data_IF_083461912506
#
_entry.id   IF_083461912506
#
_cell.length_a   1.000
_cell.length_b   1.000
_cell.length_c   1.000
_cell.angle_alpha   90.00
_cell.angle_beta   90.00
_cell.angle_gamma   90.00
#
_symmetry.space_group_name_H-M   'P 1'
#
loop_
_entity.id
_entity.type
_entity.pdbx_description
1 polymer ?
#
# COMPACT_ATOMS: atom_id res chain seq x y z
N UNK A 1 -21.36 -5.99 -16.46
CA UNK A 1 -20.43 -5.64 -15.51
C UNK A 1 -19.46 -4.42 -16.27
N UNK A 2 -19.08 -3.48 -15.58
CA UNK A 2 -18.05 -2.84 -16.35
C UNK A 2 -16.94 -3.28 -16.65
N UNK A 3 -16.01 -3.50 -17.29
CA UNK A 3 -14.37 -3.59 -17.61
C UNK A 3 -13.82 -3.09 -16.73
N UNK A 4 -13.19 -3.46 -15.59
CA UNK A 4 -12.53 -3.20 -14.66
C UNK A 4 -11.07 -2.89 -15.76
N UNK A 5 -10.46 -3.63 -16.23
CA UNK A 5 -9.00 -3.20 -16.88
C UNK A 5 -9.52 -2.10 -17.87
N UNK A 6 -10.05 -2.31 -18.63
CA UNK A 6 -10.73 -1.15 -19.76
C UNK A 6 -10.88 0.15 -18.89
N UNK A 7 -11.42 0.03 -17.88
CA UNK A 7 -11.54 1.66 -17.51
C UNK A 7 -10.09 1.96 -16.08
N UNK A 8 -9.26 1.22 -15.97
CA UNK A 8 -8.20 1.75 -15.60
C UNK A 8 -7.00 2.05 -16.45
N UNK A 9 -6.94 1.45 -17.71
CA UNK A 9 -6.35 1.89 -18.63
C UNK A 9 -6.65 2.95 -19.27
N UNK A 10 -8.08 3.41 -19.60
CA UNK A 10 -8.33 4.25 -19.93
C UNK A 10 -8.09 5.65 -19.23
N UNK A 11 -8.22 5.05 -17.62
CA UNK A 11 -7.71 6.53 -16.47
C UNK A 11 -6.36 6.99 -17.39
N UNK A 12 -5.31 5.43 -17.63
CA UNK A 12 -3.92 6.01 -18.04
C UNK A 12 -3.73 6.56 -19.23
N UNK A 13 -4.56 6.18 -20.18
CA UNK A 13 -4.43 6.75 -21.25
C UNK A 13 -5.00 8.75 -21.26
N UNK A 14 -5.49 8.99 -20.29
CA UNK A 14 -6.54 10.17 -19.95
C UNK A 14 -4.88 10.83 -19.45
N UNK A 15 -4.57 10.28 -18.83
CA UNK A 15 -3.42 10.89 -17.83
C UNK A 15 -2.10 11.56 -18.71
N UNK A 16 -1.84 10.17 -19.72
CA UNK A 16 -0.94 10.17 -20.43
C UNK A 16 -1.34 11.40 -21.90
N UNK A 17 -2.52 10.96 -22.04
CA UNK A 17 -3.01 12.45 -22.97
C UNK A 17 -2.87 14.12 -22.13
N UNK A 18 -2.78 14.11 -21.26
CA UNK A 18 -2.89 15.20 -20.10
C UNK A 18 -1.07 16.05 -20.41
N UNK A 19 -0.97 14.53 -19.88
CA UNK A 19 0.99 15.12 -19.92
C UNK A 19 1.66 15.17 -20.85
N UNK A 20 1.14 14.95 -22.28
CA UNK A 20 1.82 14.69 -23.61
C UNK A 20 2.68 13.21 -23.87
N UNK A 21 2.19 12.21 -23.27
CA UNK A 21 2.89 11.17 -23.16
C UNK A 21 1.81 9.76 -24.29
N UNK A 22 2.68 10.08 -25.61
CA UNK A 22 2.19 8.97 -26.34
C UNK A 22 1.68 7.43 -26.40
N UNK A 23 2.55 6.92 -25.28
CA UNK A 23 2.22 5.45 -24.62
C UNK A 23 3.06 5.93 -23.48
N UNK A 24 2.89 4.55 -22.73
CA UNK A 24 2.90 4.15 -21.42
C UNK A 24 4.01 2.65 -20.75
N UNK A 25 5.04 2.26 -20.37
CA UNK A 25 5.83 1.27 -20.23
C UNK A 25 6.00 0.66 -18.52
N UNK A 26 5.25 -0.23 -18.50
CA UNK A 26 4.71 -0.21 -16.87
C UNK A 26 6.13 -1.57 -16.70
N UNK A 27 6.64 -1.32 -15.81
CA UNK A 27 6.94 -2.48 -14.82
C UNK A 27 7.17 -2.56 -13.47
N UNK A 28 6.33 -1.79 -12.66
CA UNK A 28 5.94 -2.19 -11.31
C UNK A 28 5.09 -3.74 -11.71
N UNK A 29 5.09 -4.40 -10.84
CA UNK A 29 4.44 -5.78 -10.35
C UNK A 29 3.17 -5.14 -10.66
N UNK A 30 2.77 -3.99 -9.15
CA UNK A 30 1.11 -3.65 -8.37
C UNK A 30 0.53 -2.39 -9.57
N UNK A 31 1.37 -1.99 -10.96
CA UNK A 31 0.85 -1.21 -11.34
C UNK A 31 0.41 -2.48 -12.67
N UNK A 32 1.20 -3.05 -13.10
CA UNK A 32 0.79 -3.95 -13.79
C UNK A 32 -0.73 -5.08 -13.42
N UNK A 33 -0.40 -5.48 -12.18
CA UNK A 33 -1.82 -6.09 -11.65
C UNK A 33 -2.70 -5.27 -11.48
N UNK A 34 -2.78 -3.89 -11.08
CA UNK A 34 -3.74 -2.94 -11.62
C UNK A 34 -4.28 -2.59 -12.36
N UNK A 35 -3.37 -2.04 -13.55
CA UNK A 35 -3.96 -1.94 -14.85
C UNK A 35 -5.05 -3.24 -15.61
N UNK A 36 -4.57 -4.44 -15.43
CA UNK A 36 -4.77 -5.61 -15.70
C UNK A 36 -5.64 -6.43 -15.28
N UNK A 37 -5.84 -6.23 -14.07
CA UNK A 37 -6.86 -6.44 -13.01
C UNK A 37 -6.90 -8.24 -12.85
N UNK A 38 -5.57 -8.89 -13.23
CA UNK A 38 -4.88 -10.26 -12.95
C UNK A 38 -5.11 -10.65 -12.03
N UNK A 39 -6.09 -10.87 -10.67
CA UNK A 39 -6.37 -11.49 -9.43
C UNK A 39 -5.39 -12.87 -9.44
N UNK A 40 -4.56 -12.79 -8.53
CA UNK A 40 -4.13 -13.54 -8.04
C UNK A 40 -2.43 -14.65 -9.24
N UNK A 41 -2.67 -13.77 -9.72
CA UNK A 41 -1.78 -13.88 -11.73
C UNK A 41 -0.05 -13.68 -11.31
N UNK A 42 -0.09 -12.66 -10.27
CA UNK A 42 1.35 -12.40 -10.26
C UNK A 42 1.80 -11.94 -8.92
N UNK A 43 3.59 -12.45 -8.79
CA UNK A 43 4.19 -12.70 -7.11
C UNK A 43 4.88 -11.44 -7.07
N UNK A 44 6.17 -11.57 -6.40
CA UNK A 44 6.96 -10.78 -6.30
C UNK A 44 7.92 -10.68 -7.39
N UNK A 45 8.14 -11.87 -8.27
CA UNK A 45 9.26 -11.87 -9.47
C UNK A 45 8.79 -10.58 -10.51
N UNK A 46 10.40 -10.02 -11.12
CA UNK A 46 10.31 -9.11 -11.53
C UNK A 46 10.23 -9.54 -13.24
N UNK A 47 8.99 -10.18 -13.66
CA UNK A 47 8.87 -11.17 -14.98
C UNK A 47 8.25 -10.44 -15.70
N UNK A 48 7.06 -9.28 -15.69
CA UNK A 48 6.78 -8.62 -16.53
C UNK A 48 7.15 -7.00 -16.78
N UNK A 49 6.54 -6.82 -17.90
CA UNK A 49 6.04 -5.49 -18.20
C UNK A 49 4.79 -5.51 -18.82
N UNK A 50 4.43 -4.44 -19.10
CA UNK A 50 2.76 -3.92 -19.93
C UNK A 50 3.23 -2.83 -20.67
N UNK A 51 2.80 -2.47 -22.10
CA UNK A 51 2.99 -1.37 -22.55
C UNK A 51 1.75 -0.88 -22.98
N UNK A 52 1.02 0.15 -22.83
CA UNK A 52 -0.06 0.65 -22.73
C UNK A 52 -0.24 2.01 -23.77
N UNK A 53 -0.71 2.18 -25.05
CA UNK A 53 -0.55 2.89 -26.10
C UNK A 53 -2.50 3.10 -26.26
N UNK A 54 -2.42 3.83 -27.26
CA UNK A 54 -3.97 4.91 -27.23
C UNK A 54 -5.01 3.54 -27.88
N UNK A 55 -4.33 2.73 -28.96
CA UNK A 55 -5.10 1.72 -29.35
C UNK A 55 -5.13 0.34 -28.61
N UNK A 56 -4.62 0.12 -27.89
CA UNK A 56 -4.13 -1.90 -27.36
C UNK A 56 -3.25 -1.49 -25.95
N UNK A 57 -3.07 -2.70 -24.97
CA UNK A 57 -2.66 -2.78 -24.04
C UNK A 57 -1.87 -4.42 -23.99
N UNK A 58 -0.54 -4.56 -24.28
CA UNK A 58 -0.15 -5.88 -24.24
C UNK A 58 0.69 -5.73 -22.92
N UNK A 59 0.63 -7.11 -22.03
CA UNK A 59 1.44 -7.77 -21.18
C UNK A 59 2.33 -8.50 -22.07
N UNK A 60 3.46 -8.38 -21.16
CA UNK A 60 4.97 -9.21 -21.45
C UNK A 60 5.13 -10.29 -19.98
N UNK A 61 5.26 -11.54 -20.19
CA UNK A 61 5.87 -12.08 -19.71
C UNK A 61 6.33 -13.42 -19.55
N UNK A 62 6.78 -13.97 -18.96
CA UNK A 62 7.66 -15.32 -19.43
C UNK A 62 7.02 -16.84 -19.51
N UNK A 63 7.44 -17.89 -19.77
CA UNK A 63 6.21 -19.47 -20.16
C UNK A 63 5.89 -19.29 -18.35
N UNK A 64 6.34 -18.79 -17.34
CA UNK A 64 5.79 -19.47 -15.58
C UNK A 64 4.30 -18.88 -15.60
N UNK A 65 3.92 -17.54 -16.30
CA UNK A 65 3.38 -17.45 -15.99
C UNK A 65 2.10 -17.04 -17.31
N UNK A 66 2.56 -17.32 -18.47
CA UNK A 66 1.96 -17.21 -19.79
C UNK A 66 0.58 -18.00 -19.44
N UNK A 67 0.25 -19.19 -19.23
CA UNK A 67 -1.09 -19.64 -18.72
C UNK A 67 -2.14 -19.08 -17.82
N UNK A 68 -1.31 -18.49 -16.91
CA UNK A 68 -2.61 -17.71 -15.85
C UNK A 68 -2.70 -16.13 -16.42
N UNK A 69 -1.71 -15.60 -16.84
CA UNK A 69 -1.87 -14.31 -17.73
C UNK A 69 -3.28 -14.74 -18.70
N UNK A 70 -3.10 -15.49 -19.99
CA UNK A 70 -4.01 -15.88 -20.67
C UNK A 70 -5.45 -16.29 -20.31
N UNK A 71 -5.32 -17.26 -19.50
CA UNK A 71 -6.82 -17.01 -18.84
C UNK A 71 -7.18 -15.99 -17.98
N UNK A 72 -6.48 -15.09 -17.74
CA UNK A 72 -7.05 -13.81 -16.63
C UNK A 72 -7.83 -12.91 -18.27
N UNK A 73 -6.68 -13.00 -18.76
CA UNK A 73 -6.94 -12.07 -19.94
C UNK A 73 -8.06 -12.49 -20.48
N UNK A 74 -8.73 -13.74 -20.88
CA UNK A 74 -10.02 -14.20 -21.26
C UNK A 74 -11.24 -13.72 -20.34
N UNK A 75 -11.29 -13.48 -19.09
CA UNK A 75 -11.57 -13.86 -17.89
C UNK A 75 -12.18 -12.10 -18.27
N UNK A 76 -11.43 -11.28 -18.59
CA UNK A 76 -11.50 -9.14 -18.84
C UNK A 76 -11.90 -9.06 -19.81
N UNK A 77 -11.73 -10.28 -20.84
CA UNK A 77 -12.38 -9.90 -22.42
C UNK A 77 -10.98 -9.35 -23.39
N UNK A 78 -10.30 -9.73 -23.34
CA UNK A 78 -9.24 -9.99 -24.12
C UNK A 78 -8.83 -8.67 -24.00
N UNK A 79 -8.80 -7.94 -23.05
CA UNK A 79 -8.36 -6.36 -23.15
C UNK A 79 -7.22 -5.99 -23.06
N UNK A 80 -6.40 -6.65 -22.70
CA UNK A 80 -4.74 -6.90 -22.37
C UNK A 80 -4.36 -8.26 -23.29
N UNK A 81 -4.03 -7.78 -24.46
CA UNK A 81 -3.16 -9.05 -24.71
C UNK A 81 -2.02 -9.79 -24.38
N UNK A 82 -1.61 -10.57 -24.10
CA UNK A 82 -0.73 -11.10 -23.67
C UNK A 82 1.03 -11.45 -24.57
N UNK A 83 1.83 -11.29 -24.52
CA UNK A 83 3.05 -11.89 -25.32
C UNK A 83 3.77 -12.60 -24.59
N UNK A 84 4.41 -13.99 -24.59
CA UNK A 84 4.99 -15.06 -24.22
C UNK A 84 5.95 -14.98 -25.22
N UNK A 85 6.52 -14.42 -26.33
CA UNK A 85 7.90 -14.05 -26.43
C UNK A 85 9.05 -14.27 -25.41
N UNK A 86 10.02 -15.12 -26.22
CA UNK A 86 11.20 -15.27 -25.02
C UNK A 86 12.51 -14.02 -25.72
N UNK A 87 12.47 -12.83 -25.83
CA UNK A 87 12.90 -11.48 -25.60
C UNK A 87 13.05 -10.92 -24.84
N UNK A 88 13.97 -10.07 -24.83
CA UNK A 88 13.85 -9.03 -23.44
C UNK A 88 13.01 -8.06 -23.48
N UNK A 89 12.51 -7.27 -22.26
CA UNK A 89 11.42 -6.64 -21.96
C UNK A 89 11.39 -5.13 -22.94
N UNK A 90 12.67 -4.92 -22.92
CA UNK A 90 13.41 -3.84 -24.33
C UNK A 90 13.06 -4.31 -25.56
N UNK A 91 13.44 -5.50 -26.15
CA UNK A 91 13.02 -5.99 -27.56
C UNK A 91 11.46 -6.02 -27.79
N UNK A 92 10.70 -6.28 -26.71
CA UNK A 92 9.35 -6.51 -26.47
C UNK A 92 8.87 -4.91 -26.69
N UNK A 93 9.29 -4.21 -26.27
CA UNK A 93 8.42 -2.23 -26.45
C UNK A 93 8.54 -1.87 -27.26
N UNK A 94 9.62 -2.30 -28.11
CA UNK A 94 10.13 -1.82 -29.22
C UNK A 94 9.72 -2.49 -30.38
N UNK A 95 9.77 -3.62 -30.39
CA UNK A 95 8.66 -4.90 -31.34
C UNK A 95 6.94 -4.08 -31.53
N UNK A 96 6.54 -3.85 -30.31
CA UNK A 96 5.13 -3.70 -29.73
C UNK A 96 4.68 -2.33 -30.46
N UNK A 97 5.69 -1.21 -30.38
CA UNK A 97 5.82 0.25 -30.38
C UNK A 97 6.08 0.35 -31.59
N UNK A 98 6.52 0.01 -32.47
CA UNK A 98 7.30 -0.47 -34.04
C UNK A 98 6.72 0.28 -34.82
N UNK A 99 5.27 -0.85 -35.03
CA UNK A 99 3.92 -0.34 -35.87
C UNK A 99 3.50 1.15 -35.71
N UNK A 100 3.10 1.18 -34.66
CA UNK A 100 2.70 2.62 -34.12
C UNK A 100 3.45 3.47 -34.41
N UNK A 101 5.02 3.77 -34.49
CA UNK A 101 5.65 4.60 -34.57
C UNK A 101 5.95 4.68 -36.21
N UNK A 102 6.11 4.05 -36.93
CA UNK A 102 6.01 4.23 -38.41
C UNK A 102 4.60 4.30 -39.09
N UNK A 103 3.42 4.75 -38.25
CA UNK A 103 2.43 4.98 -38.65
C UNK A 103 2.13 6.85 -38.40
N UNK A 104 3.20 7.27 -37.20
CA UNK A 104 3.47 8.52 -36.93
C UNK A 104 4.48 9.40 -37.93
N UNK A 105 5.25 8.82 -39.26
CA UNK A 105 6.17 9.31 -39.29
C UNK A 105 7.66 9.78 -38.51
N UNK A 106 7.98 10.72 -38.89
CA UNK A 106 9.04 11.63 -38.39
C UNK A 106 8.84 12.18 -37.42
N UNK A 107 7.61 12.21 -36.71
CA UNK A 107 7.08 12.98 -35.31
C UNK A 107 7.80 12.24 -34.53
N UNK A 108 8.48 12.83 -33.41
CA UNK A 108 8.82 12.33 -32.21
C UNK A 108 7.41 12.08 -31.68
N UNK A 109 8.11 10.47 -30.75
CA UNK A 109 6.75 10.00 -29.67
C UNK A 109 7.55 9.64 -28.60
N UNK A 110 6.96 10.21 -27.51
CA UNK A 110 7.02 10.08 -25.67
C UNK A 110 6.27 9.11 -25.46
N UNK A 111 7.57 7.89 -25.21
CA UNK A 111 7.23 7.01 -24.12
C UNK A 111 7.32 7.31 -22.74
N UNK A 112 6.42 7.34 -22.15
CA UNK A 112 6.41 7.75 -20.36
C UNK A 112 7.10 5.92 -20.05
N UNK A 113 7.72 6.41 -18.97
CA UNK A 113 8.11 4.79 -17.98
C UNK A 113 8.30 5.56 -16.31
N UNK A 114 7.89 4.86 -15.36
CA UNK A 114 8.02 4.59 -14.25
C UNK A 114 9.30 5.19 -13.32
N UNK A 115 9.92 6.09 -12.50
CA UNK A 115 10.49 6.18 -11.84
C UNK A 115 10.59 5.26 -10.70
N UNK A 116 9.66 4.15 -11.03
CA UNK A 116 10.15 2.53 -9.91
C UNK A 116 11.28 1.98 -10.98
N UNK A 117 11.42 2.06 -12.41
CA UNK A 117 12.36 1.39 -13.07
C UNK A 117 13.64 1.22 -12.79
N UNK A 118 13.80 -0.29 -12.63
CA UNK A 118 15.31 -0.14 -12.49
C UNK A 118 16.39 0.49 -13.24
N UNK A 119 17.50 0.84 -13.11
CA UNK A 119 18.69 1.87 -13.50
C UNK A 119 18.72 1.17 -14.72
N UNK A 120 19.12 -0.29 -14.55
CA UNK A 120 19.92 -1.34 -15.62
C UNK A 120 18.28 -1.15 -17.02
N UNK A 121 17.21 -1.39 -16.56
CA UNK A 121 16.10 -1.58 -17.38
C UNK A 121 16.16 -0.46 -18.27
N UNK A 122 16.07 1.02 -17.54
CA UNK A 122 15.84 1.95 -17.90
C UNK A 122 17.04 2.12 -19.47
N UNK A 123 18.49 1.94 -18.91
CA UNK A 123 19.31 1.93 -19.66
C UNK A 123 19.25 0.89 -20.61
N UNK A 124 18.67 -0.29 -20.91
CA UNK A 124 17.77 -1.80 -21.73
C UNK A 124 16.98 -0.86 -23.02
N UNK A 125 16.09 -0.02 -22.12
CA UNK A 125 15.44 0.74 -23.09
C UNK A 125 15.74 1.39 -24.12
N UNK A 126 16.55 2.31 -23.62
CA UNK A 126 17.36 3.62 -24.23
C UNK A 126 17.94 3.30 -25.01
N UNK A 127 19.06 1.96 -25.20
CA UNK A 127 19.65 1.56 -25.99
C UNK A 127 18.79 0.79 -26.91
N UNK A 128 17.91 -0.09 -26.97
CA UNK A 128 17.03 -0.80 -27.98
C UNK A 128 16.51 0.56 -28.56
N UNK A 129 16.14 1.40 -28.11
CA UNK A 129 15.40 2.25 -29.21
C UNK A 129 15.75 3.29 -29.84
N UNK A 130 17.27 3.55 -28.94
CA UNK A 130 18.05 4.70 -29.86
C UNK A 130 18.60 3.72 -31.20
N UNK A 131 18.63 2.55 -31.17
CA UNK A 131 19.14 1.41 -32.15
C UNK A 131 18.12 1.26 -33.18
N UNK A 132 16.59 1.31 -32.68
CA UNK A 132 15.43 0.85 -33.66
C UNK A 132 14.57 1.71 -34.09
N UNK A 133 14.18 2.71 -32.91
CA UNK A 133 13.46 3.71 -33.29
C UNK A 133 13.54 4.85 -32.91
N UNK A 134 14.75 5.45 -33.07
CA UNK A 134 15.27 6.67 -32.87
C UNK A 134 14.69 8.17 -32.44
N UNK A 135 13.03 8.26 -33.09
CA UNK A 135 12.45 9.20 -32.75
C UNK A 135 11.36 9.11 -31.73
N UNK A 136 11.89 7.64 -30.88
CA UNK A 136 11.03 7.67 -29.63
C UNK A 136 11.97 7.96 -28.12
N UNK A 137 10.92 9.20 -27.61
CA UNK A 137 11.91 9.73 -26.28
C UNK A 137 11.36 8.80 -24.80
N UNK A 138 12.22 9.13 -24.07
CA UNK A 138 11.86 8.03 -23.11
C UNK A 138 11.50 9.56 -22.00
N UNK A 139 10.43 9.40 -21.94
CA UNK A 139 10.16 10.69 -20.49
C UNK A 139 9.89 10.20 -19.43
N UNK A 140 10.33 10.04 -18.37
CA UNK A 140 10.65 9.93 -16.92
C UNK A 140 9.49 10.57 -16.55
N UNK A 141 8.31 9.73 -15.98
CA UNK A 141 7.50 10.20 -14.83
C UNK A 141 7.77 10.06 -13.18
N UNK A 142 6.75 10.55 -12.36
CA UNK A 142 7.04 10.24 -10.59
C UNK A 142 5.55 9.80 -10.40
N UNK A 143 5.60 8.64 -9.79
CA UNK A 143 4.41 8.44 -8.85
C UNK A 143 3.20 8.54 -9.83
N UNK A 144 3.40 8.32 -11.18
CA UNK A 144 2.64 8.75 -12.19
C UNK A 144 1.29 7.38 -12.00
N UNK A 145 1.48 5.90 -12.03
CA UNK A 145 0.34 5.42 -11.68
C UNK A 145 -0.05 4.69 -10.51
N UNK A 146 0.88 5.18 -9.65
CA UNK A 146 0.60 5.63 -8.00
C UNK A 146 -0.49 6.61 -7.38
N UNK A 147 -0.08 7.31 -8.46
CA UNK A 147 -1.54 8.91 -8.00
C UNK A 147 -2.60 8.47 -8.58
N UNK A 148 -2.71 7.22 -9.96
CA UNK A 148 -3.89 7.17 -10.44
C UNK A 148 -4.49 6.23 -9.24
N UNK A 149 -3.77 5.17 -8.89
CA UNK A 149 -4.11 4.21 -8.05
C UNK A 149 -4.64 4.56 -6.60
N UNK A 150 -4.40 6.02 -6.16
CA UNK A 150 -4.43 6.68 -4.78
C UNK A 150 -6.12 6.97 -4.78
N UNK A 151 -6.79 6.71 -5.92
CA UNK A 151 -8.41 6.80 -5.42
C UNK A 151 -9.12 5.67 -5.86
N UNK A 152 -9.39 4.95 -5.05
CA UNK A 152 -9.94 3.80 -5.18
C UNK A 152 -11.70 3.75 -5.32
N UNK A 153 -11.55 2.53 -6.08
CA UNK A 153 -13.25 2.20 -6.74
C UNK A 153 -13.70 1.79 -5.77
N UNK A 154 -15.36 1.39 -5.79
CA UNK A 154 -15.77 0.51 -5.17
C UNK A 154 -15.67 -1.11 -4.99
N UNK A 155 -14.76 -1.27 -6.03
CA UNK A 155 -14.39 -3.33 -6.07
C UNK A 155 -13.05 -3.48 -4.85
N UNK A 156 -12.03 -2.23 -5.06
CA UNK A 156 -10.98 -1.79 -4.56
C UNK A 156 -11.10 -1.76 -2.54
N UNK A 157 -12.00 -0.68 -2.47
CA UNK A 157 -12.50 -0.94 -1.52
C UNK A 157 -13.17 -2.02 -1.01
N UNK A 158 -14.09 -3.00 -1.26
CA UNK A 158 -14.62 -3.84 -0.63
C UNK A 158 -13.76 -5.10 -0.74
N UNK A 159 -12.40 -5.49 -1.55
CA UNK A 159 -11.45 -5.67 -1.13
C UNK A 159 -10.70 -5.93 0.21
N UNK A 160 -10.27 -4.05 0.34
CA UNK A 160 -9.74 -3.84 1.51
C UNK A 160 -10.32 -4.02 2.70
N UNK A 161 -11.72 -3.96 2.71
CA UNK A 161 -12.67 -4.49 3.40
C UNK A 161 -12.15 -6.05 4.61
N UNK A 162 -12.28 -6.85 3.01
CA UNK A 162 -12.38 -8.06 2.99
C UNK A 162 -11.25 -8.01 4.17
N UNK A 163 -9.80 -7.52 3.67
CA UNK A 163 -8.54 -8.32 4.40
C UNK A 163 -8.55 -7.55 5.49
N UNK A 164 -9.12 -6.35 5.88
CA UNK A 164 -9.19 -5.90 7.14
C UNK A 164 -10.28 -6.22 8.29
N UNK A 165 -11.09 -7.63 8.05
CA UNK A 165 -12.16 -8.39 8.73
C UNK A 165 -10.82 -9.58 9.07
N UNK A 166 -10.35 -9.84 7.89
CA UNK A 166 -8.90 -10.90 8.74
C UNK A 166 -8.11 -9.99 9.38
N UNK A 167 -8.17 -9.35 9.51
CA UNK A 167 -6.94 -8.27 10.41
C UNK A 167 -7.52 -8.57 11.89
N UNK A 168 -8.89 -8.05 12.18
CA UNK A 168 -9.55 -7.85 13.13
C UNK A 168 -9.62 -9.05 13.94
N UNK A 169 -10.21 -10.13 13.09
CA UNK A 169 -10.16 -11.35 13.84
C UNK A 169 -9.10 -12.20 14.23
N UNK A 170 -7.96 -11.66 13.63
CA UNK A 170 -6.55 -12.20 14.38
C UNK A 170 -6.44 -11.50 15.67
N UNK A 171 -7.00 -10.06 15.42
CA UNK A 171 -6.58 -9.13 16.96
C UNK A 171 -7.54 -9.86 18.16
N UNK A 172 -8.76 -10.14 17.79
CA UNK A 172 -9.60 -11.02 18.61
C UNK A 172 -9.61 -11.88 19.15
N UNK A 173 -8.36 -12.68 18.19
CA UNK A 173 -8.03 -14.27 18.65
C UNK A 173 -7.00 -14.14 19.59
N UNK A 174 -5.79 -13.05 19.28
CA UNK A 174 -4.50 -13.00 19.67
C UNK A 174 -4.61 -12.40 21.28
N UNK A 175 -5.79 -11.32 21.76
CA UNK A 175 -5.49 -11.35 22.66
C UNK A 175 -6.52 -12.33 24.02
N UNK A 176 -6.68 -13.23 22.97
CA UNK A 176 -7.21 -14.56 23.88
C UNK A 176 -6.07 -15.74 24.38
N UNK A 177 -5.23 -15.50 23.43
CA UNK A 177 -4.10 -16.34 23.10
C UNK A 177 -2.57 -15.79 24.30
N UNK A 178 -2.09 -14.99 24.17
CA UNK A 178 -1.23 -13.77 24.38
C UNK A 178 -0.84 -14.46 25.67
N UNK A 179 0.20 -14.21 27.14
CA UNK A 179 0.18 -14.44 28.25
C UNK A 179 1.86 -13.89 28.58
N UNK A 180 1.71 -13.71 29.56
CA UNK A 180 3.30 -13.28 30.27
C UNK A 180 4.40 -14.64 30.34
N UNK A 181 5.30 -14.07 29.91
CA UNK A 181 6.25 -15.33 29.37
C UNK A 181 6.83 -15.60 28.39
N UNK A 182 5.76 -15.55 27.43
CA UNK A 182 5.35 -16.03 25.92
C UNK A 182 6.95 -14.93 25.40
N UNK A 183 7.27 -15.29 24.24
CA UNK A 183 8.56 -14.43 23.77
C UNK A 183 7.53 -13.30 22.28
N UNK A 184 7.92 -12.85 21.94
CA UNK A 184 7.33 -11.38 20.74
C UNK A 184 7.18 -12.57 19.51
N UNK A 185 8.08 -13.22 19.22
CA UNK A 185 7.97 -14.55 18.46
C UNK A 185 6.93 -15.26 18.63
N UNK A 186 7.03 -15.70 19.28
CA UNK A 186 5.62 -16.74 19.40
C UNK A 186 4.23 -15.77 19.28
N UNK A 187 4.36 -14.51 19.84
CA UNK A 187 2.86 -14.08 19.74
C UNK A 187 2.93 -13.49 18.22
N UNK A 188 3.88 -12.96 17.00
CA UNK A 188 3.86 -13.14 15.70
C UNK A 188 3.69 -14.01 15.13
N UNK A 189 3.93 -15.06 15.70
CA UNK A 189 3.86 -16.14 14.56
C UNK A 189 2.26 -16.78 14.54
N UNK A 190 1.75 -17.16 16.23
CA UNK A 190 0.38 -17.20 15.99
C UNK A 190 -0.43 -16.24 15.16
N UNK A 191 -0.11 -14.76 15.36
CA UNK A 191 -1.08 -13.56 14.31
C UNK A 191 -0.75 -14.22 12.78
N UNK A 192 0.17 -14.12 12.38
CA UNK A 192 0.30 -14.82 11.08
C UNK A 192 -0.13 -16.26 10.11
N UNK A 193 0.06 -17.01 11.37
CA UNK A 193 -1.04 -18.02 11.23
C UNK A 193 -2.08 -18.01 11.10
N UNK A 194 -2.85 -17.48 12.23
CA UNK A 194 -4.10 -17.01 12.27
C UNK A 194 -4.99 -16.23 10.88
N UNK A 195 -4.06 -15.76 10.84
CA UNK A 195 -4.36 -15.03 9.21
C UNK A 195 -4.70 -15.34 8.17
N UNK A 196 -3.40 -16.41 8.13
CA UNK A 196 -3.50 -17.32 7.00
C UNK A 196 -3.99 -18.21 6.89
N UNK A 197 -4.57 -18.69 8.26
CA UNK A 197 -5.81 -19.87 7.95
C UNK A 197 -6.94 -19.21 7.87
N UNK A 198 -7.30 -18.54 8.47
CA UNK A 198 -8.71 -17.65 8.05
C UNK A 198 -8.87 -16.85 6.72
N UNK A 199 -7.99 -16.87 5.72
CA UNK A 199 -8.49 -16.31 4.00
C UNK A 199 -7.23 -15.64 3.42
N UNK A 200 -6.66 -15.03 4.29
CA UNK A 200 -5.04 -14.48 3.81
C UNK A 200 -4.23 -15.08 3.03
N UNK A 201 -4.28 -14.07 1.67
CA UNK A 201 -3.31 -14.66 0.53
C UNK A 201 -1.92 -14.70 0.94
N UNK A 202 -1.52 -13.85 1.64
CA UNK A 202 -0.03 -13.61 2.49
C UNK A 202 -0.42 -12.52 3.65
N UNK A 203 0.49 -12.33 4.57
CA UNK A 203 0.59 -11.10 5.05
C UNK A 203 0.70 -9.83 3.92
N UNK A 204 0.30 -8.61 4.78
CA UNK A 204 0.29 -7.12 4.15
C UNK A 204 1.88 -6.70 3.91
N UNK A 205 2.41 -6.90 5.43
CA UNK A 205 3.94 -6.30 5.50
C UNK A 205 4.34 -7.58 6.98
N UNK A 206 5.64 -7.84 7.06
CA UNK A 206 5.76 -8.66 8.19
C UNK A 206 5.60 -7.71 9.92
N UNK A 207 4.92 -8.91 10.17
CA UNK A 207 4.01 -8.41 11.43
C UNK A 207 4.79 -7.99 12.70
N UNK A 208 4.85 -7.00 13.42
CA UNK A 208 5.63 -6.39 14.51
C UNK A 208 4.91 -6.56 15.69
N UNK A 209 5.81 -7.23 16.82
CA UNK A 209 5.23 -7.25 18.08
C UNK A 209 6.55 -6.87 19.04
N UNK A 210 6.25 -6.07 19.80
CA UNK A 210 6.97 -5.44 20.62
C UNK A 210 6.49 -5.07 22.23
N UNK A 211 6.95 -5.41 22.77
CA UNK A 211 6.94 -5.17 24.00
C UNK A 211 7.49 -4.51 24.86
N UNK A 212 7.43 -3.66 25.89
CA UNK A 212 7.97 -2.27 26.68
C UNK A 212 8.85 -1.68 26.09
N UNK A 213 10.19 -1.40 26.63
CA UNK A 213 11.40 -1.05 25.60
C UNK A 213 11.56 -1.13 24.09
N UNK A 214 11.26 -2.28 23.85
CA UNK A 214 11.10 -2.87 22.37
C UNK A 214 10.27 -1.93 21.42
N UNK A 215 8.87 -1.62 22.22
CA UNK A 215 7.88 -0.86 21.64
C UNK A 215 8.17 0.46 20.63
N UNK A 216 9.26 0.92 21.58
CA UNK A 216 9.92 2.18 21.70
C UNK A 216 10.61 2.43 20.07
N UNK A 217 10.80 1.19 19.20
CA UNK A 217 11.24 1.83 18.12
C UNK A 217 9.92 1.16 17.37
N UNK A 218 9.88 1.98 16.00
CA UNK A 218 7.90 1.53 15.41
C UNK A 218 8.64 0.41 14.69
N UNK A 219 9.83 0.58 14.17
CA UNK A 219 9.85 -1.02 13.34
C UNK A 219 10.61 -2.09 13.75
N UNK A 220 10.34 -2.46 14.84
CA UNK A 220 10.72 -3.50 16.27
C UNK A 220 10.82 -4.74 15.21
N UNK A 221 11.86 -5.60 15.39
CA UNK A 221 11.58 -7.05 14.35
C UNK A 221 11.13 -7.93 15.64
N UNK A 222 9.79 -8.98 15.83
CA UNK A 222 9.69 -9.71 17.04
C UNK A 222 10.87 -10.67 17.58
N UNK A 223 11.57 -10.89 18.40
CA UNK A 223 12.42 -11.38 18.90
C UNK A 223 12.37 -12.55 20.59
N UNK A 224 13.49 -13.18 20.55
CA UNK A 224 12.91 -13.71 21.57
C UNK A 224 12.86 -13.21 23.30
N UNK A 225 12.79 -12.02 23.33
CA UNK A 225 11.82 -10.72 24.16
C UNK A 225 10.58 -11.26 24.92
N UNK A 226 11.24 -11.84 25.93
CA UNK A 226 9.49 -12.43 27.02
C UNK A 226 8.73 -11.08 27.12
N UNK A 227 6.94 -11.32 26.93
CA UNK A 227 6.15 -10.31 27.49
C UNK A 227 5.83 -10.75 29.04
N UNK A 228 6.49 -9.48 29.73
CA UNK A 228 6.46 -9.20 30.77
C UNK A 228 5.10 -8.61 31.56
N UNK A 229 4.34 -8.74 33.01
CA UNK A 229 3.37 -8.25 33.46
C UNK A 229 3.73 -6.94 33.90
N UNK A 230 2.67 -5.97 33.99
CA UNK A 230 3.11 -4.17 33.84
C UNK A 230 3.48 -3.66 32.34
N UNK A 231 3.65 -4.23 31.29
CA UNK A 231 4.37 -3.81 30.29
C UNK A 231 2.95 -3.80 29.49
N UNK A 232 3.56 -2.96 28.14
CA UNK A 232 2.12 -2.48 27.05
C UNK A 232 3.07 -3.30 26.01
N UNK A 233 2.39 -3.93 25.12
CA UNK A 233 2.95 -4.80 23.78
C UNK A 233 1.93 -4.23 22.56
N UNK A 234 2.88 -3.30 21.80
CA UNK A 234 2.41 -2.78 20.60
C UNK A 234 2.32 -4.32 19.50
N UNK A 235 1.56 -4.33 18.66
CA UNK A 235 1.56 -5.36 17.30
C UNK A 235 0.88 -4.29 16.51
N UNK A 236 1.35 -4.52 15.03
CA UNK A 236 1.30 -3.86 14.05
C UNK A 236 1.19 -5.31 13.00
N UNK A 237 0.07 -5.04 12.20
CA UNK A 237 -0.46 -6.38 11.50
C UNK A 237 -1.41 -5.82 10.31
N UNK A 238 -1.34 -6.68 9.29
CA UNK A 238 -2.13 -6.54 8.18
C UNK A 238 -2.39 -8.15 7.55
N UNK A 239 -3.43 -8.25 6.79
CA UNK A 239 -3.27 -9.53 6.06
C UNK A 239 -3.17 -8.52 4.52
N UNK A 240 -2.98 -9.73 3.53
CA UNK A 240 -3.47 -9.06 2.24
C UNK A 240 -4.55 -10.41 1.70
N UNK A 241 -5.54 -9.83 1.08
CA UNK A 241 -6.98 -11.15 0.83
C UNK A 241 -7.20 -9.87 -0.39
N UNK A 242 -7.35 -10.90 -1.81
CA UNK A 242 -8.19 -10.50 -3.16
C UNK A 242 -7.24 -9.78 -3.93
N UNK A 243 -5.72 -9.61 -3.07
CA UNK A 243 -4.68 -8.46 -4.05
C UNK A 243 -4.29 -7.42 -3.16
N UNK A 244 -5.07 -7.48 -2.00
CA UNK A 244 -5.11 -5.74 -1.32
C UNK A 244 -4.46 -6.19 -0.04
N UNK A 245 -4.20 -5.12 0.56
CA UNK A 245 -3.31 -4.81 1.91
C UNK A 245 -4.81 -4.34 3.32
N UNK A 246 -4.41 -4.46 4.24
CA UNK A 246 -4.86 -4.01 5.24
C UNK A 246 -3.86 -3.61 6.60
N UNK A 247 -4.20 -2.79 7.05
CA UNK A 247 -3.26 -2.40 7.83
C UNK A 247 -4.09 -1.95 9.69
N UNK A 248 -2.92 -2.37 10.59
CA UNK A 248 -3.71 -2.19 12.19
C UNK A 248 -2.41 -2.09 12.89
N UNK A 249 -2.52 -1.32 13.93
CA UNK A 249 -1.84 -1.29 15.21
C UNK A 249 -2.63 -1.17 16.21
N UNK A 250 -2.63 -2.41 17.18
CA UNK A 250 -3.29 -2.02 18.80
C UNK A 250 -2.17 -2.39 19.69
N UNK A 251 -2.41 -1.23 20.60
CA UNK A 251 -1.53 -1.41 21.59
C UNK A 251 -2.27 -1.97 23.32
N UNK A 252 -1.90 -3.15 23.78
CA UNK A 252 -2.49 -4.26 24.83
C UNK A 252 -1.28 -3.90 26.13
N UNK A 253 -2.36 -4.42 26.94
CA UNK A 253 -1.20 -4.20 28.61
C UNK A 253 -1.73 -5.91 29.46
N UNK A 254 -0.43 -6.13 29.65
CA UNK A 254 -0.20 -7.11 30.43
C UNK A 254 -0.27 -7.00 32.04
N UNK A 255 -1.56 -7.63 32.46
CA UNK A 255 -1.97 -6.63 33.91
C UNK A 255 -2.13 -5.25 34.00
N UNK A 256 -2.54 -4.44 34.82
CA UNK A 256 -2.40 -3.66 35.10
C UNK A 256 -1.67 -2.38 34.73
N UNK A 257 -2.05 -1.31 33.74
CA UNK A 257 -1.02 -0.29 33.85
C UNK A 257 -0.96 0.87 34.85
N UNK A 258 0.32 1.31 34.26
CA UNK A 258 0.71 2.24 35.01
C UNK A 258 0.07 3.57 34.74
N UNK A 259 0.16 4.78 35.61
CA UNK A 259 -0.46 5.42 35.40
C UNK A 259 0.34 6.50 33.95
N UNK A 260 1.46 6.19 34.06
CA UNK A 260 2.15 6.62 32.90
C UNK A 260 2.10 6.39 31.19
N UNK A 261 1.82 5.04 31.56
CA UNK A 261 1.27 4.01 30.35
C UNK A 261 -0.20 4.33 29.76
N UNK A 262 -1.14 4.67 31.19
CA UNK A 262 -2.46 4.97 31.02
C UNK A 262 -2.68 6.16 29.80
N UNK A 263 -1.44 7.41 30.54
CA UNK A 263 -1.58 8.61 29.87
C UNK A 263 -1.15 8.36 28.13
N UNK A 264 0.08 7.64 27.69
CA UNK A 264 0.56 7.57 26.71
C UNK A 264 -0.77 6.82 25.79
N UNK A 265 -1.43 5.90 26.05
CA UNK A 265 -2.34 5.71 25.53
C UNK A 265 -3.47 6.22 25.49
N UNK A 266 -3.98 7.18 26.23
CA UNK A 266 -4.92 8.39 25.86
C UNK A 266 -4.72 9.06 25.51
N UNK A 267 -3.12 9.53 24.55
CA UNK A 267 -2.66 10.63 24.13
C UNK A 267 -2.62 9.95 22.94
N UNK A 268 -2.80 9.06 22.25
CA UNK A 268 -2.60 8.20 20.81
C UNK A 268 -4.17 8.06 20.46
N UNK A 269 -4.47 7.47 21.42
CA UNK A 269 -6.48 7.68 21.12
C UNK A 269 -6.92 8.78 21.00
N UNK A 270 -6.56 9.93 21.59
CA UNK A 270 -7.43 11.36 21.23
C UNK A 270 -6.81 11.86 20.24
N UNK A 271 -5.48 11.46 19.89
CA UNK A 271 -4.67 12.03 18.58
C UNK A 271 -5.65 11.21 17.39
N UNK A 272 -5.52 10.06 17.43
CA UNK A 272 -6.58 9.33 16.38
C UNK A 272 -7.75 9.60 16.52
N UNK A 273 -8.54 9.39 17.59
CA UNK A 273 -9.78 9.87 17.12
C UNK A 273 -10.85 11.14 16.85
N UNK A 274 -9.42 11.91 16.80
CA UNK A 274 -9.85 13.75 16.95
C UNK A 274 -9.36 13.86 14.99
N UNK A 275 -8.53 12.91 14.70
CA UNK A 275 -8.31 13.35 13.29
C UNK A 275 -8.97 12.93 12.74
N UNK A 276 -9.83 11.31 13.05
CA UNK A 276 -10.52 10.29 12.05
C UNK A 276 -11.79 11.60 11.54
N UNK A 277 -12.01 12.15 13.22
CA UNK A 277 -13.12 13.15 13.15
C UNK A 277 -13.44 14.32 12.12
N UNK A 278 -12.41 14.31 11.84
CA UNK A 278 -12.32 15.71 10.95
C UNK A 278 -11.55 15.40 9.31
N UNK A 279 -11.10 14.47 9.15
CA UNK A 279 -10.81 13.70 7.99
C UNK A 279 -11.97 13.78 7.12
N UNK A 280 -11.45 14.71 5.60
CA UNK A 280 -12.76 15.09 4.42
C UNK A 280 -11.78 15.26 3.31
N UNK A 281 -13.09 15.43 1.97
CA UNK A 281 -11.90 15.59 1.27
C UNK A 281 -11.81 17.89 1.21
N UNK A 282 -10.90 17.62 0.87
CA UNK A 282 -10.12 19.29 0.48
C UNK A 282 -8.87 18.84 1.97
N UNK A 283 -9.14 18.29 3.18
CA UNK A 283 -7.75 18.17 4.14
C UNK A 283 -6.85 18.17 3.16
N UNK A 284 -5.49 18.22 3.40
CA UNK A 284 -4.28 18.24 3.41
C UNK A 284 -3.84 17.13 4.65
N UNK A 285 -2.88 16.29 3.74
CA UNK A 285 -2.22 15.38 4.59
C UNK A 285 -1.30 16.18 5.80
N UNK A 286 -0.70 17.32 5.42
CA UNK A 286 0.29 18.22 6.31
C UNK A 286 -1.22 18.67 7.54
N UNK A 287 -2.05 19.26 7.09
CA UNK A 287 -3.14 19.40 8.18
C UNK A 287 -3.37 18.65 8.80
N UNK A 288 -3.88 16.96 8.11
CA UNK A 288 -3.74 15.88 9.48
C UNK A 288 -2.91 15.40 10.53
N UNK A 289 -1.75 15.34 10.27
CA UNK A 289 -0.35 15.84 10.59
C UNK A 289 -0.35 16.34 11.47
N UNK A 290 -0.04 17.36 11.49
CA UNK A 290 -0.18 19.35 12.40
C UNK A 290 -1.53 18.94 13.47
N UNK A 291 -2.40 18.29 13.31
CA UNK A 291 -3.49 18.04 14.01
C UNK A 291 -3.10 16.76 15.05
N UNK A 292 -2.67 15.88 15.01
CA UNK A 292 -2.22 14.75 15.47
C UNK A 292 -0.80 15.35 16.96
N UNK A 293 0.33 15.62 15.60
CA UNK A 293 1.26 16.30 16.43
C UNK A 293 0.52 17.43 17.73
N UNK A 294 -0.38 18.28 17.76
CA UNK A 294 -0.73 18.93 18.50
C UNK A 294 -1.33 18.73 19.79
N UNK A 295 -2.42 17.53 19.24
CA UNK A 295 -3.06 16.67 20.26
C UNK A 295 -2.14 16.16 21.50
N UNK A 296 -0.92 15.35 20.70
CA UNK A 296 0.19 14.91 21.60
C UNK A 296 0.83 15.57 21.82
N UNK A 297 0.92 16.59 21.66
CA UNK A 297 1.57 17.90 22.24
C UNK A 297 1.09 18.28 23.89
N UNK A 298 -0.49 18.67 23.75
CA UNK A 298 -1.42 18.99 24.91
C UNK A 298 -1.54 17.50 25.79
N UNK A 299 -1.23 16.58 25.82
CA UNK A 299 -0.93 15.52 26.19
C UNK A 299 0.26 15.31 26.88
N UNK A 300 1.66 16.04 26.56
CA UNK A 300 2.84 16.53 26.86
C UNK A 300 3.70 15.17 26.51
N UNK A 301 3.31 15.23 24.92
CA UNK A 301 4.38 13.76 24.15
C UNK A 301 4.75 14.99 23.00
N UNK A 302 4.52 16.21 23.10
CA UNK A 302 5.48 16.74 21.66
C UNK A 302 6.24 16.59 21.21
N UNK A 303 6.82 16.20 20.12
CA UNK A 303 8.12 15.86 19.48
C UNK A 303 8.00 14.06 19.19
N UNK A 304 7.22 13.21 20.49
CA UNK A 304 7.53 11.87 20.51
C UNK A 304 7.00 10.54 19.67
N UNK A 305 5.74 11.37 18.53
CA UNK A 305 5.42 10.42 17.33
C UNK A 305 6.89 10.12 16.36
N UNK A 306 7.47 11.22 15.83
CA UNK A 306 8.85 10.77 15.19
C UNK A 306 8.99 10.00 13.72
N UNK A 307 7.46 10.07 13.01
CA UNK A 307 7.22 9.48 11.76
C UNK A 307 5.69 10.15 11.54
N UNK A 308 5.47 10.02 9.92
CA UNK A 308 4.01 10.67 9.71
C UNK A 308 3.07 10.03 10.31
N UNK A 309 1.86 10.89 10.03
CA UNK A 309 0.80 10.12 10.42
C UNK A 309 0.11 9.04 9.82
N UNK A 310 0.27 9.02 8.39
CA UNK A 310 -0.04 8.09 8.09
C UNK A 310 0.25 8.27 6.21
N UNK A 311 -0.04 6.51 5.76
CA UNK A 311 0.11 6.64 4.71
C UNK A 311 -1.19 5.96 3.84
N UNK A 312 -1.42 6.06 2.56
CA UNK A 312 -1.88 5.13 1.61
C UNK A 312 -1.76 4.06 1.57
N UNK A 313 -3.21 3.16 1.73
CA UNK A 313 -2.81 1.81 1.22
C UNK A 313 -3.59 1.22 0.12
N UNK A 314 -3.44 0.26 -0.35
CA UNK A 314 -4.07 -0.79 -1.57
C UNK A 314 -3.16 -1.97 -2.05
N UNK A 315 -3.07 -2.14 -3.00
CA UNK A 315 -1.92 -3.28 -3.84
C UNK A 315 -0.58 -3.22 -3.06
N UNK A 316 -0.30 -2.65 -2.54
CA UNK A 316 0.70 -1.92 -2.11
C UNK A 316 0.83 -1.65 -0.50
N UNK A 317 1.20 -1.91 0.40
CA UNK A 317 0.85 -1.96 1.69
C UNK A 317 1.53 0.06 1.97
N UNK A 318 2.28 0.34 1.00
CA UNK A 318 2.77 2.06 1.39
C UNK A 318 2.21 2.61 0.01
N UNK A 319 1.16 3.42 0.12
CA UNK A 319 0.96 3.55 -1.86
C UNK A 319 0.76 5.61 -1.40
N UNK A 320 -0.05 6.40 -2.45
CA UNK A 320 -0.04 7.88 -2.52
C UNK A 320 -1.45 7.76 -1.96
N UNK A 321 -2.15 8.97 -1.07
CA UNK A 321 -1.53 10.05 -0.39
C UNK A 321 -0.92 9.38 0.75
N UNK A 322 0.14 10.40 1.37
CA UNK A 322 0.86 10.48 2.41
C UNK A 322 -0.13 11.70 3.52
N UNK A 323 -0.07 11.30 4.90
CA UNK A 323 -0.66 11.93 6.38
C UNK A 323 0.84 12.53 6.41
N UNK A 324 1.60 13.33 5.85
CA UNK A 324 2.92 13.88 6.44
C UNK A 324 3.16 15.55 6.68
N UNK A 325 3.50 16.41 7.17
CA UNK A 325 4.15 17.46 6.95
C UNK A 325 4.67 17.84 5.57
N UNK A 326 4.82 17.04 5.02
CA UNK A 326 5.43 17.24 3.20
C UNK A 326 4.20 17.37 2.26
N UNK A 327 3.02 16.44 2.92
CA UNK A 327 1.69 16.24 2.20
C UNK A 327 0.96 17.54 1.74
N UNK A 328 1.20 18.29 1.02
CA UNK A 328 0.56 19.87 0.51
C UNK A 328 -0.98 19.50 -0.63
N UNK A 329 -0.72 18.85 -1.02
CA UNK A 329 -2.10 18.10 -1.82
C UNK A 329 -3.20 17.77 -0.88
N UNK A 330 -4.32 18.18 -1.67
CA UNK A 330 -5.67 17.85 -0.85
C UNK A 330 -6.10 16.09 -0.81
N UNK A 331 -6.49 16.03 0.25
CA UNK A 331 -6.75 14.55 0.13
C UNK A 331 -8.85 14.29 -1.03
N UNK A 332 -8.53 13.74 -1.80
CA UNK A 332 -10.27 13.17 -2.41
C UNK A 332 -10.68 12.43 -2.26
N UNK A 333 -12.45 12.32 -2.59
CA UNK A 333 -12.91 11.08 -2.21
C UNK A 333 -12.27 9.78 -3.21
N UNK A 334 -12.62 8.60 -2.50
CA UNK A 334 -11.65 7.17 -2.86
C UNK A 334 -10.21 7.42 -2.52
N UNK A 335 -9.45 8.41 -1.79
CA UNK A 335 -8.29 8.18 -0.92
C UNK A 335 -8.48 7.31 0.00
N UNK A 336 -7.80 6.51 0.21
CA UNK A 336 -7.71 5.12 1.59
C UNK A 336 -6.35 5.61 2.64
N UNK A 337 -6.15 5.72 3.30
CA UNK A 337 -5.34 6.40 4.20
C UNK A 337 -5.17 5.84 5.40
N UNK A 338 -4.14 5.38 6.32
CA UNK A 338 -3.83 5.32 7.90
C UNK A 338 -4.05 6.52 8.24
N UNK A 339 -4.07 6.53 9.84
CA UNK A 339 -4.20 7.03 10.86
C UNK A 339 -3.93 6.96 12.06
N UNK A 340 -1.88 7.02 12.10
CA UNK A 340 -1.34 5.87 13.32
C UNK A 340 -0.52 6.82 14.03
N UNK A 341 -1.18 7.44 14.90
CA UNK A 341 -0.53 8.50 16.09
C UNK A 341 0.35 7.40 16.88
N UNK A 342 1.52 7.61 16.92
CA UNK A 342 2.31 6.96 17.72
C UNK A 342 3.00 7.85 18.84
N UNK A 343 3.66 7.09 20.25
CA UNK A 343 4.26 8.10 21.29
C UNK A 343 5.67 6.68 21.63
N UNK A 344 6.74 7.69 21.46
CA UNK A 344 7.97 6.28 21.71
C UNK A 344 8.76 7.25 22.47
N UNK A 345 9.38 6.45 23.27
CA UNK A 345 10.09 7.24 24.53
C UNK A 345 11.42 6.15 24.90
N UNK A 346 12.33 6.39 24.06
CA UNK A 346 13.60 5.43 23.95
C UNK A 346 13.98 4.58 25.07
N UNK A 347 14.21 3.71 25.67
CA UNK A 347 14.49 2.97 26.70
C UNK A 347 13.49 2.87 27.49
N UNK A 348 12.10 2.96 27.52
CA UNK A 348 10.89 3.20 28.30
C UNK A 348 9.51 2.11 27.80
N UNK A 349 9.14 2.53 26.81
CA UNK A 349 7.93 2.66 25.76
C UNK A 349 7.41 2.30 25.08
N UNK A 350 6.42 2.20 23.78
CA UNK A 350 6.30 2.99 22.40
C UNK A 350 4.73 2.57 22.63
N UNK A 351 4.12 2.80 22.41
CA UNK A 351 2.49 2.67 21.74
C UNK A 351 2.32 3.08 20.27
N UNK A 352 1.20 2.99 19.93
CA UNK A 352 0.92 3.48 18.74
C UNK A 352 -0.84 2.68 18.77
N UNK A 353 -1.55 3.49 18.05
CA UNK A 353 -3.23 3.33 17.70
C UNK A 353 -3.07 3.61 16.04
N UNK A 354 -3.69 2.39 15.58
CA UNK A 354 -3.78 2.84 13.96
C UNK A 354 -4.93 2.01 13.62
N UNK A 355 -6.11 2.62 12.60
CA UNK A 355 -6.71 2.52 11.73
C UNK A 355 -6.55 3.47 10.17
N UNK A 356 -7.14 2.14 9.35
CA UNK A 356 -7.15 2.65 8.13
C UNK A 356 -8.45 2.79 7.66
N UNK A 357 -9.04 3.24 6.33
CA UNK A 357 -10.36 3.75 5.92
C UNK A 357 -10.37 5.13 4.34
N UNK A 358 -11.12 5.30 4.16
CA UNK A 358 -11.47 6.23 2.62
C UNK A 358 -12.11 7.18 3.59
N UNK A 359 -11.34 8.35 2.62
CA UNK A 359 -12.07 9.57 2.60
C UNK A 359 -13.51 9.68 1.56
N UNK A 360 -14.73 9.79 2.03
CA UNK A 360 -15.58 9.75 1.71
C UNK A 360 -16.50 11.04 0.76
N UNK A 361 -16.87 11.35 0.02
CA UNK A 361 -17.88 12.56 -0.05
C UNK A 361 -17.99 13.49 1.15
N UNK A 362 -18.43 12.75 2.09
CA UNK A 362 -18.66 13.75 3.24
C UNK A 362 -17.42 13.80 4.72
N UNK A 363 -16.75 12.72 4.95
CA UNK A 363 -15.97 13.13 5.55
C UNK A 363 -15.08 11.40 5.54
N UNK A 364 -15.23 10.66 6.45
CA UNK A 364 -13.85 9.54 6.54
C UNK A 364 -14.50 8.37 6.83
N UNK A 365 -14.69 7.31 6.37
CA UNK A 365 -15.39 5.98 6.97
C UNK A 365 -13.88 4.77 7.28
N UNK A 366 -13.97 4.78 8.32
CA UNK A 366 -12.87 3.47 9.13
C UNK A 366 -13.34 2.02 8.98
N UNK A 367 -12.31 1.78 8.55
CA UNK A 367 -12.33 0.00 7.95
C UNK A 367 -12.31 -0.62 9.21
N UNK A 368 -11.43 -0.20 9.98
CA UNK A 368 -11.22 -1.08 11.11
C UNK A 368 -12.47 -1.39 12.32
N UNK A 369 -12.65 -2.80 12.69
CA UNK A 369 -13.83 -2.61 13.95
C UNK A 369 -12.95 -2.70 14.63
N UNK A 370 -11.49 -3.04 15.06
CA UNK A 370 -10.95 -3.43 16.79
C UNK A 370 -11.27 -2.52 17.40
N UNK A 371 -11.45 -2.25 18.72
CA UNK A 371 -11.31 -1.55 19.40
C UNK A 371 -10.76 -0.54 20.03
N UNK A 372 -11.11 0.70 20.02
CA UNK A 372 -9.76 1.69 21.18
C UNK A 372 -9.99 1.60 22.02
N UNK A 373 -10.68 1.15 22.89
CA UNK A 373 -10.70 0.67 24.58
C UNK A 373 -9.12 -0.07 24.87
N UNK A 374 -8.91 0.34 25.80
CA UNK A 374 -7.59 -0.37 26.69
C UNK A 374 -7.98 -1.66 26.88
N UNK A 375 -6.78 -2.77 25.88
CA UNK A 375 -7.15 -4.06 26.50
C UNK A 375 -6.04 -4.02 27.29
N UNK A 376 -6.70 -5.08 28.83
CA UNK A 376 -5.62 -5.38 29.24
C UNK A 376 -5.62 -6.67 30.00
N UNK A 377 -4.98 -7.73 29.37
CA UNK A 377 -4.94 -8.94 29.61
C UNK A 377 -4.05 -9.67 30.91
#
# INVERSE_FOLDING_TARGET
MENISLNRINKLREACAYAEIDAFFVRETSNVQWLSAFDGVFDEEDAHAMLVTPDGATLHTDSRYSEACKKAAGIHGGVVEVNDERVSHAKFAVAALGGTCELAGDKSYSLGVEDSIALSGFRSLERAFAESLPNVQLHETSNFIVGLRGVKDADEIARMKAAQAITDAAFSHVITFMKPGMTEREVQIELEEFMVRHGAEGLAFPSIVACGANGASPHSVPGATKLEAGQCVVMDFGARAQGYCSDMTRTVFLGEPSERLRAGYAAIRDANEQVEAVLRPGMTGKEAHELAEHVLAEHGFAGKMGHSLGHGVGIDIHEEPLLSPRNGAPLAPGNVVTVEPGVYLAGDFGMRLEDFGAITENGYEVFTQSTHEMVVL
#
